data_IF_703410615670
#
_entry.id   IF_703410615670
#
_cell.length_a   1.000
_cell.length_b   1.000
_cell.length_c   1.000
_cell.angle_alpha   90.00
_cell.angle_beta   90.00
_cell.angle_gamma   90.00
#
_symmetry.space_group_name_H-M   'P 1'
#
loop_
_entity.id
_entity.type
_entity.pdbx_description
1 polymer ?
#
# COMPACT_ATOMS: atom_id res chain seq x y z
N UNK A 1 6.01 32.02 -17.65
CA UNK A 1 5.53 30.61 -18.54
C UNK A 1 6.37 29.88 -17.93
N UNK A 2 7.76 29.42 -17.28
CA UNK A 2 8.36 28.59 -16.41
C UNK A 2 8.09 28.50 -14.81
N UNK A 3 7.11 29.54 -14.29
CA UNK A 3 6.88 29.72 -12.80
C UNK A 3 5.16 28.61 -13.11
N UNK A 4 4.54 28.69 -14.39
CA UNK A 4 3.45 27.71 -14.15
C UNK A 4 4.40 26.29 -14.50
N UNK A 5 4.62 26.08 -15.33
CA UNK A 5 5.55 24.59 -15.51
C UNK A 5 6.02 23.74 -14.55
N UNK A 6 6.61 24.82 -13.60
CA UNK A 6 7.38 24.42 -11.98
C UNK A 6 5.95 24.38 -11.27
N UNK A 7 5.34 25.05 -10.57
CA UNK A 7 3.84 24.86 -9.71
C UNK A 7 3.06 23.56 -10.43
N UNK A 8 2.60 23.26 -11.81
CA UNK A 8 2.28 22.09 -12.36
C UNK A 8 2.68 20.72 -11.80
N UNK A 9 4.22 20.82 -12.15
CA UNK A 9 4.97 18.89 -12.23
C UNK A 9 4.85 19.43 -10.38
N UNK A 10 5.06 20.46 -9.27
CA UNK A 10 5.14 20.13 -7.87
C UNK A 10 3.74 19.82 -7.40
N UNK A 11 2.60 20.45 -8.35
CA UNK A 11 1.15 20.17 -7.88
C UNK A 11 0.94 18.47 -8.11
N UNK A 12 1.33 17.68 -9.33
CA UNK A 12 1.41 16.42 -9.81
C UNK A 12 2.15 15.67 -9.11
N UNK A 13 3.71 16.12 -8.86
CA UNK A 13 3.76 15.48 -7.92
C UNK A 13 3.27 15.09 -5.99
N UNK A 14 3.09 16.37 -5.88
CA UNK A 14 1.98 15.89 -4.01
C UNK A 14 0.81 15.50 -4.47
N UNK A 15 0.22 15.81 -5.51
CA UNK A 15 -1.25 14.55 -5.78
C UNK A 15 -1.21 13.31 -5.47
N UNK A 16 0.58 12.78 -6.03
CA UNK A 16 1.22 11.29 -6.69
C UNK A 16 1.03 10.96 -5.20
N UNK A 17 1.88 11.61 -4.20
CA UNK A 17 2.10 11.41 -2.83
C UNK A 17 0.96 11.10 -1.79
N UNK A 18 -0.08 12.18 -2.14
CA UNK A 18 -1.35 11.99 -1.21
C UNK A 18 -1.93 11.09 -1.75
N UNK A 19 -2.09 10.76 -2.74
CA UNK A 19 -2.86 9.43 -3.24
C UNK A 19 -2.49 8.16 -2.55
N UNK A 20 -0.84 7.77 -2.64
CA UNK A 20 -0.43 6.84 -1.85
C UNK A 20 -0.52 6.95 -0.59
N UNK A 21 -0.64 8.28 0.20
CA UNK A 21 -0.99 8.30 1.47
C UNK A 21 -2.19 7.96 2.01
N UNK A 22 -2.99 8.46 0.92
CA UNK A 22 -4.94 8.40 1.55
C UNK A 22 -4.90 6.69 1.15
N UNK A 23 -4.44 5.88 0.12
CA UNK A 23 -4.28 4.72 0.08
C UNK A 23 -4.37 3.64 1.32
N UNK A 24 -2.89 4.32 1.69
CA UNK A 24 -2.24 3.68 2.83
C UNK A 24 -3.32 3.86 4.46
N UNK A 25 -3.96 5.07 4.32
CA UNK A 25 -4.88 5.42 5.78
C UNK A 25 -6.40 4.61 5.54
N UNK A 26 -6.84 4.39 4.06
CA UNK A 26 -8.09 3.67 4.40
C UNK A 26 -7.61 2.27 4.21
N UNK A 27 -6.23 1.60 3.85
CA UNK A 27 -6.10 0.27 4.55
C UNK A 27 -6.01 0.23 5.58
N UNK A 28 -5.40 1.04 6.03
CA UNK A 28 -5.66 0.62 8.07
C UNK A 28 -6.92 0.86 8.73
N UNK A 29 -7.37 1.85 8.17
CA UNK A 29 -8.70 2.20 9.01
C UNK A 29 -9.27 0.68 8.35
N UNK A 30 -9.88 0.56 7.14
CA UNK A 30 -10.48 -0.73 7.00
C UNK A 30 -10.30 -1.93 7.71
N UNK A 31 -8.73 -1.82 7.99
CA UNK A 31 -7.97 -2.74 9.51
C UNK A 31 -8.85 -2.96 10.33
N UNK A 32 -8.98 -1.85 10.69
CA UNK A 32 -9.18 -1.16 12.21
C UNK A 32 -10.84 -1.44 12.46
N UNK A 33 -12.01 -1.51 11.47
CA UNK A 33 -13.00 -1.63 11.39
C UNK A 33 -13.60 -3.04 10.68
N UNK A 34 -12.51 -4.01 10.09
CA UNK A 34 -13.15 -5.15 9.62
C UNK A 34 -13.85 -6.05 10.30
N UNK A 35 -13.60 -6.05 11.59
CA UNK A 35 -14.63 -6.67 12.39
C UNK A 35 -16.46 -6.21 12.64
N UNK A 36 -16.84 -5.09 12.62
CA UNK A 36 -17.63 -4.24 12.56
C UNK A 36 -18.66 -3.92 11.05
N UNK A 37 -17.51 -4.12 10.09
CA UNK A 37 -18.43 -4.11 8.60
C UNK A 37 -18.48 -5.70 8.47
N UNK A 38 -20.16 -5.97 7.34
CA UNK A 38 -21.08 -7.27 7.16
C UNK A 38 -19.80 -8.14 6.19
N UNK A 39 -20.22 -9.38 6.85
CA UNK A 39 -19.06 -10.34 6.03
C UNK A 39 -19.09 -10.30 5.00
N UNK A 40 -20.58 -9.91 3.92
CA UNK A 40 -20.67 -9.68 2.55
C UNK A 40 -20.03 -8.78 1.97
N UNK A 41 -19.56 -7.67 2.83
CA UNK A 41 -18.98 -6.40 2.03
C UNK A 41 -17.01 -6.83 2.13
N UNK A 42 -16.98 -8.11 2.98
CA UNK A 42 -15.56 -7.93 2.82
C UNK A 42 -14.66 -8.45 1.42
N UNK A 43 -15.07 -9.14 1.11
CA UNK A 43 -14.45 -9.40 -0.41
C UNK A 43 -14.79 -8.57 -1.14
N UNK A 44 -15.61 -7.14 -1.40
CA UNK A 44 -15.80 -6.06 -1.94
C UNK A 44 -14.44 -5.42 -1.58
N UNK A 45 -14.72 -5.03 -0.16
CA UNK A 45 -13.24 -3.99 0.05
C UNK A 45 -12.17 -4.48 -0.34
N UNK A 46 -11.75 -5.88 -0.26
CA UNK A 46 -10.26 -6.25 -0.74
C UNK A 46 -10.62 -6.26 -2.30
N UNK A 47 -11.33 -6.70 -3.03
CA UNK A 47 -11.32 -6.05 -4.07
C UNK A 47 -10.54 -4.85 -4.53
N UNK A 48 -11.60 -3.66 -3.97
CA UNK A 48 -11.60 -2.22 -4.13
C UNK A 48 -10.03 -2.14 -3.41
N UNK A 49 -9.30 -2.52 -2.61
CA UNK A 49 -8.15 -2.61 -2.22
C UNK A 49 -7.37 -2.85 -3.58
N UNK A 50 -7.49 -4.18 -4.02
CA UNK A 50 -6.45 -4.24 -5.05
C UNK A 50 -6.44 -3.14 -6.10
N UNK A 51 -7.80 -3.01 -6.39
CA UNK A 51 -7.99 -2.38 -7.49
C UNK A 51 -6.85 -0.53 -7.43
N UNK A 52 -7.52 -0.24 -6.19
CA UNK A 52 -6.75 0.75 -5.95
C UNK A 52 -5.41 0.69 -6.01
N UNK A 53 -4.60 -0.09 -5.81
CA UNK A 53 -3.19 -0.70 -5.13
C UNK A 53 -2.57 -0.50 -7.12
N UNK A 54 -3.56 -1.23 -7.78
CA UNK A 54 -2.90 -1.10 -9.20
C UNK A 54 -3.44 0.51 -9.66
N UNK A 55 -4.02 1.29 -9.76
CA UNK A 55 -4.16 2.71 -9.99
C UNK A 55 -3.07 3.40 -9.50
N UNK A 56 -2.57 3.35 -8.08
CA UNK A 56 -1.56 3.76 -7.73
C UNK A 56 -0.21 3.18 -7.64
N UNK A 57 0.24 2.16 -8.33
CA UNK A 57 0.98 1.75 -8.66
C UNK A 57 1.44 2.15 -10.32
N UNK A 58 0.12 2.17 -11.57
CA UNK A 58 -0.02 3.06 -12.71
C UNK A 58 0.51 4.57 -12.74
N UNK A 59 0.30 5.25 -11.81
CA UNK A 59 -0.09 7.16 -12.04
C UNK A 59 1.22 7.52 -10.90
N UNK A 60 1.15 6.74 -10.15
CA UNK A 60 1.39 7.64 -8.62
C UNK A 60 2.89 7.46 -8.26
N UNK A 61 4.04 6.35 -8.74
CA UNK A 61 5.02 5.91 -8.36
C UNK A 61 6.02 6.65 -9.26
N UNK A 62 7.04 7.74 -9.34
CA UNK A 62 8.01 8.28 -9.90
C UNK A 62 9.11 7.67 -10.04
N UNK A 63 9.53 7.52 -11.25
CA UNK A 63 11.42 6.49 -11.62
C UNK A 63 12.04 6.79 -9.77
N UNK A 64 12.07 7.72 -9.62
CA UNK A 64 13.35 8.42 -8.56
C UNK A 64 12.71 7.66 -7.14
N UNK A 65 11.53 7.08 -6.49
CA UNK A 65 11.12 6.52 -6.06
C UNK A 65 11.35 5.35 -5.95
N UNK A 66 10.74 4.61 -6.95
CA UNK A 66 10.68 3.01 -7.37
C UNK A 66 11.42 2.19 -6.35
N UNK A 67 13.20 2.18 -6.12
CA UNK A 67 13.60 1.47 -5.52
C UNK A 67 13.26 1.32 -3.97
N UNK A 68 13.47 2.53 -3.03
CA UNK A 68 12.68 2.81 -2.38
C UNK A 68 11.39 1.94 -1.76
N UNK A 69 10.36 2.02 -2.48
CA UNK A 69 9.00 1.57 -2.77
C UNK A 69 9.38 0.40 -2.40
N UNK A 70 10.02 -0.11 -3.66
CA UNK A 70 10.10 -1.80 -3.25
C UNK A 70 10.97 -2.44 -2.41
N UNK A 71 12.17 -1.72 -1.57
CA UNK A 71 12.38 -2.04 -0.45
C UNK A 71 11.26 -1.75 0.41
N UNK A 72 10.62 -0.51 1.00
CA UNK A 72 9.91 -0.76 2.00
C UNK A 72 8.67 -2.10 1.81
N UNK A 73 8.18 -2.20 0.26
CA UNK A 73 6.99 -3.38 0.05
C UNK A 73 7.39 -4.39 0.13
N UNK A 74 9.54 -4.62 0.48
CA UNK A 74 9.26 -6.51 0.21
C UNK A 74 9.16 -6.19 2.17
N UNK A 75 9.75 -5.45 2.85
CA UNK A 75 9.77 -5.47 4.47
C UNK A 75 8.32 -5.10 4.59
N UNK A 76 7.62 -4.83 4.23
CA UNK A 76 6.04 -5.49 4.14
C UNK A 76 5.47 -6.06 4.40
N UNK A 77 5.57 -6.57 3.26
CA UNK A 77 5.12 -8.57 3.30
C UNK A 77 5.83 -9.27 3.60
N UNK A 78 6.89 -9.18 4.33
CA UNK A 78 7.38 -9.68 5.39
C UNK A 78 7.41 -9.75 7.02
N UNK A 79 6.19 -8.83 7.07
CA UNK A 79 5.90 -8.41 8.67
C UNK A 79 4.92 -9.56 8.51
N UNK A 80 3.69 -9.75 7.73
CA UNK A 80 2.42 -10.82 8.58
C UNK A 80 2.64 -12.07 8.70
N UNK A 81 3.96 -12.70 8.11
CA UNK A 81 4.37 -14.29 8.86
C UNK A 81 4.98 -14.54 10.02
N UNK A 82 5.65 -12.81 9.78
CA UNK A 82 6.90 -12.95 11.03
C UNK A 82 5.91 -11.92 12.06
N UNK A 83 4.64 -11.96 12.45
CA UNK A 83 3.57 -11.13 13.00
C UNK A 83 3.11 -11.93 13.87
N UNK A 84 3.48 -13.55 13.38
CA UNK A 84 2.09 -14.50 14.77
C UNK A 84 2.79 -14.87 15.79
N UNK A 85 3.81 -14.39 16.16
CA UNK A 85 4.02 -14.58 17.56
C UNK A 85 3.58 -13.38 18.55
N UNK A 86 4.37 -12.32 17.78
CA UNK A 86 3.86 -10.71 18.10
C UNK A 86 2.09 -10.73 18.63
N UNK A 87 1.46 -11.05 17.64
CA UNK A 87 0.31 -10.81 18.03
C UNK A 87 -0.78 -11.85 19.01
N UNK A 88 0.25 -13.14 19.22
CA UNK A 88 -0.38 -13.61 20.34
C UNK A 88 0.26 -13.03 21.51
N UNK A 89 1.40 -12.46 21.63
CA UNK A 89 1.86 -11.70 22.94
C UNK A 89 0.91 -10.43 22.84
N UNK A 90 0.65 -10.10 21.84
CA UNK A 90 -0.17 -8.58 22.18
C UNK A 90 -1.55 -8.87 22.48
N UNK A 91 -2.48 -9.86 22.46
CA UNK A 91 -3.67 -10.28 22.56
C UNK A 91 -3.40 -10.87 23.97
N UNK A 92 -2.38 -10.81 25.03
CA UNK A 92 -2.06 -11.10 26.06
C UNK A 92 -1.94 -10.56 26.71
N UNK A 93 -1.57 -9.33 26.16
CA UNK A 93 -1.69 -7.87 27.40
C UNK A 93 -3.33 -7.24 27.15
N UNK A 94 -3.80 -6.98 25.99
CA UNK A 94 -4.94 -6.65 25.88
C UNK A 94 -5.96 -7.09 24.25
N UNK A 95 -7.14 -8.01 24.87
CA UNK A 95 -7.46 -8.97 23.91
C UNK A 95 -8.12 -8.13 22.34
N UNK A 96 -7.85 -8.98 21.40
CA UNK A 96 -8.54 -8.99 20.28
C UNK A 96 -7.05 -7.87 19.94
N UNK A 97 -6.25 -6.86 20.28
CA UNK A 97 -5.20 -6.09 19.80
C UNK A 97 -3.77 -7.11 18.28
N UNK A 98 -4.15 -7.83 19.22
CA UNK A 98 -3.30 -8.89 17.75
C UNK A 98 -3.89 -9.01 16.43
N UNK A 99 -5.46 -9.04 16.65
CA UNK A 99 -6.34 -9.49 15.57
C UNK A 99 -6.67 -8.47 14.74
N UNK A 100 -6.11 -6.97 15.30
CA UNK A 100 -6.23 -5.50 14.79
C UNK A 100 -5.24 -5.26 13.57
N UNK A 101 -3.98 -5.51 14.45
CA UNK A 101 -2.44 -5.36 13.70
C UNK A 101 -2.61 -6.48 12.89
N UNK A 102 -2.63 -7.64 12.77
CA UNK A 102 -3.02 -8.65 11.64
C UNK A 102 -3.93 -7.69 10.78
N UNK A 103 -4.77 -7.82 10.95
CA UNK A 103 -6.04 -7.12 10.07
C UNK A 103 -5.55 -5.82 9.53
N UNK A 104 -4.80 -4.90 9.62
CA UNK A 104 -4.07 -3.67 9.52
C UNK A 104 -2.92 -3.95 8.30
N UNK A 105 -2.03 -5.24 8.65
CA UNK A 105 -1.46 -5.36 8.14
C UNK A 105 -2.00 -6.07 6.99
N UNK A 106 -2.73 -6.97 7.04
CA UNK A 106 -3.50 -7.65 5.54
C UNK A 106 -3.90 -7.18 4.60
N UNK A 107 -4.54 -5.75 5.15
CA UNK A 107 -5.42 -5.02 3.89
C UNK A 107 -4.05 -4.00 3.53
N UNK A 108 -2.99 -3.43 4.13
CA UNK A 108 -1.83 -2.52 3.62
C UNK A 108 -1.20 -3.37 3.00
N UNK A 109 -1.16 -4.92 2.83
CA UNK A 109 -0.58 -5.49 1.69
C UNK A 109 -1.37 -5.81 0.83
N UNK A 110 -2.65 -6.03 1.21
CA UNK A 110 -3.45 -6.18 -0.41
C UNK A 110 -3.71 -4.92 -1.16
N UNK A 111 -3.29 -3.76 -1.04
CA UNK A 111 -3.21 -2.65 -1.38
C UNK A 111 -1.45 -2.56 -2.23
N UNK A 112 -0.53 -2.67 -1.65
CA UNK A 112 0.34 -2.67 -1.74
C UNK A 112 1.14 -3.78 -3.18
N UNK A 113 0.23 -5.21 -2.83
CA UNK A 113 1.32 -6.13 -3.52
C UNK A 113 1.20 -5.74 -5.08
N UNK A 114 -0.40 -5.47 -5.56
CA UNK A 114 -0.76 -5.02 -6.68
C UNK A 114 0.42 -3.87 -7.36
N UNK A 115 0.48 -2.95 -6.52
CA UNK A 115 1.29 -1.46 -6.83
C UNK A 115 3.27 -2.24 -7.15
N UNK A 116 3.35 -2.43 -6.29
CA UNK A 116 4.98 -3.60 -6.15
C UNK A 116 4.63 -4.46 -7.84
N UNK A 117 3.86 -5.16 -7.38
CA UNK A 117 3.83 -6.05 -9.22
C UNK A 117 3.83 -4.80 -10.68
N UNK A 118 3.31 -3.52 -10.65
CA UNK A 118 3.28 -2.74 -11.30
C UNK A 118 4.28 -2.48 -11.45
N UNK A 119 4.99 -1.56 -10.49
CA UNK A 119 6.00 -0.89 -9.92
C UNK A 119 7.67 -1.69 -10.94
N UNK A 120 7.60 -3.05 -10.06
CA UNK A 120 8.31 -4.22 -10.68
C UNK A 120 8.32 -4.87 -12.18
N UNK A 121 7.52 -4.46 -12.99
CA UNK A 121 7.18 -4.85 -14.42
C UNK A 121 7.95 -3.53 -15.07
N UNK A 122 7.70 -2.26 -14.45
CA UNK A 122 8.72 -0.86 -15.17
C UNK A 122 9.68 -0.90 -14.94
N UNK A 123 10.31 -1.22 -13.99
CA UNK A 123 11.59 -1.41 -13.53
C UNK A 123 12.58 -2.33 -14.84
N UNK A 124 11.45 -3.63 -14.45
CA UNK A 124 12.20 -4.61 -15.85
C UNK A 124 12.00 -3.84 -17.12
N UNK A 125 11.08 -3.50 -17.64
CA UNK A 125 10.77 -2.74 -18.88
C UNK A 125 11.96 -1.72 -18.94
N UNK A 126 11.98 -0.94 -18.23
CA UNK A 126 13.23 0.37 -18.29
C UNK A 126 14.41 -0.36 -18.43
N UNK A 127 15.01 -1.05 -17.55
CA UNK A 127 15.89 -1.73 -17.87
C UNK A 127 16.13 -2.42 -18.79
N UNK A 128 15.31 -3.16 -19.62
CA UNK A 128 15.71 -3.68 -21.14
C UNK A 128 15.57 -2.50 -22.12
N UNK A 129 15.22 -2.04 -22.08
CA UNK A 129 14.60 -0.37 -22.21
C UNK A 129 16.68 -0.14 -22.83
N UNK A 130 17.04 0.03 -21.53
CA UNK A 130 18.47 0.96 -21.55
C UNK A 130 19.88 0.16 -22.41
N UNK A 131 19.46 -1.03 -22.32
CA UNK A 131 20.29 -2.18 -23.32
C UNK A 131 20.09 -1.98 -25.05
#
# INVERSE_FOLDING_TARGET
MAKKNGSVKGVSRKVGHYSFLIGVIIALMLGIFSEELPVAWGPMLMFAMVVLGIIVGLLHIPHKEMNEFLLAAIALMLLPPSMSGVSVLLDSFVQGSGFFITSMLSYLTLFVVPAVLIVAVKIIVELAEEK
#
